data_IF_379456083022
#
_entry.id   IF_379456083022
#
_cell.length_a   1.000
_cell.length_b   1.000
_cell.length_c   1.000
_cell.angle_alpha   90.00
_cell.angle_beta   90.00
_cell.angle_gamma   90.00
#
_symmetry.space_group_name_H-M   'P 1'
#
loop_
_entity.id
_entity.type
_entity.pdbx_description
1 polymer ?
#
# COMPACT_ATOMS: atom_id res chain seq x y z
N UNK A 1 2.76 24.69 -6.49
CA UNK A 1 2.40 23.45 -7.77
C UNK A 1 4.22 23.02 -7.30
N UNK A 2 4.37 21.71 -7.28
CA UNK A 2 5.26 21.05 -6.91
C UNK A 2 6.08 19.93 -8.03
N UNK A 3 7.18 20.84 -8.41
CA UNK A 3 8.11 21.53 -7.83
C UNK A 3 8.67 22.66 -8.41
N UNK A 4 7.76 24.02 -8.11
CA UNK A 4 7.27 25.15 -8.21
C UNK A 4 9.11 26.07 -8.05
N UNK A 5 9.74 25.64 -6.95
CA UNK A 5 10.97 26.56 -6.71
C UNK A 5 12.04 25.49 -7.80
N UNK A 6 11.61 24.34 -8.17
CA UNK A 6 12.72 23.93 -9.14
C UNK A 6 12.57 24.83 -10.63
N UNK A 7 11.17 24.64 -11.01
CA UNK A 7 10.89 25.12 -12.29
C UNK A 7 11.85 26.46 -12.56
N UNK A 8 11.11 27.45 -10.90
CA UNK A 8 12.04 29.09 -11.00
C UNK A 8 12.97 28.63 -11.44
N UNK A 9 14.11 28.00 -10.73
CA UNK A 9 15.95 27.59 -10.87
C UNK A 9 15.99 27.62 -11.98
N UNK A 10 14.96 26.39 -12.79
CA UNK A 10 15.71 26.35 -14.22
C UNK A 10 15.59 27.23 -15.45
N UNK A 11 14.04 28.39 -14.99
CA UNK A 11 14.01 29.54 -15.77
C UNK A 11 14.79 30.34 -16.00
N UNK A 12 15.32 30.55 -14.45
CA UNK A 12 16.09 31.48 -13.79
C UNK A 12 17.95 31.25 -14.58
N UNK A 13 18.10 29.87 -14.69
CA UNK A 13 19.33 29.59 -15.18
C UNK A 13 19.50 30.15 -16.45
N UNK A 14 18.39 29.68 -17.02
CA UNK A 14 18.08 30.27 -19.01
C UNK A 14 17.95 31.28 -18.99
N UNK A 15 17.27 32.26 -18.25
CA UNK A 15 17.34 33.81 -18.04
C UNK A 15 18.55 34.36 -17.94
N UNK A 16 19.38 34.19 -17.29
CA UNK A 16 20.51 34.75 -16.33
C UNK A 16 22.05 35.29 -17.53
N UNK A 17 21.96 36.26 -18.06
CA UNK A 17 23.13 36.70 -19.04
C UNK A 17 24.54 36.65 -18.02
N UNK A 18 24.50 36.98 -16.95
CA UNK A 18 25.96 36.52 -16.30
C UNK A 18 26.44 34.85 -16.06
N UNK A 19 25.34 34.16 -16.12
CA UNK A 19 25.78 33.10 -15.89
C UNK A 19 26.62 32.23 -16.60
N UNK A 20 27.39 31.78 -16.78
CA UNK A 20 28.45 30.72 -17.31
C UNK A 20 28.14 29.48 -17.43
N UNK A 21 27.50 29.00 -18.42
CA UNK A 21 27.01 27.81 -18.54
C UNK A 21 27.29 27.19 -20.09
N UNK A 22 26.95 25.57 -20.22
CA UNK A 22 27.38 25.20 -21.68
C UNK A 22 25.69 24.95 -21.92
N UNK A 23 25.31 23.79 -22.98
CA UNK A 23 23.96 24.28 -23.96
C UNK A 23 23.09 23.62 -22.32
N UNK A 24 22.49 24.09 -21.88
CA UNK A 24 20.84 23.79 -21.18
C UNK A 24 19.71 24.24 -21.87
N UNK A 25 19.21 22.67 -21.56
CA UNK A 25 17.42 22.48 -21.69
C UNK A 25 17.00 21.94 -20.04
N UNK A 26 15.55 22.91 -20.59
CA UNK A 26 14.70 22.94 -18.90
C UNK A 26 13.81 21.66 -19.72
N UNK A 27 13.62 20.79 -18.89
CA UNK A 27 12.48 20.13 -19.21
C UNK A 27 11.29 20.17 -17.88
N UNK A 28 10.02 20.46 -18.24
CA UNK A 28 9.21 20.51 -17.38
C UNK A 28 7.39 19.57 -17.98
N UNK A 29 7.65 18.69 -16.73
CA UNK A 29 6.40 17.14 -17.07
C UNK A 29 5.00 17.92 -16.33
N UNK A 30 4.12 16.54 -16.32
CA UNK A 30 2.96 16.95 -16.24
C UNK A 30 3.09 15.96 -15.22
N UNK A 31 1.71 15.84 -14.23
CA UNK A 31 1.40 15.05 -13.80
C UNK A 31 1.68 14.15 -12.93
N UNK A 32 3.11 14.50 -12.33
CA UNK A 32 4.44 13.44 -11.70
C UNK A 32 3.37 13.03 -10.41
N UNK A 33 2.59 13.50 -9.25
CA UNK A 33 2.25 12.94 -8.29
C UNK A 33 1.05 11.86 -8.54
N UNK A 34 0.46 11.86 -9.90
CA UNK A 34 -0.97 10.83 -10.08
C UNK A 34 -0.52 10.04 -11.16
N UNK A 35 1.12 9.61 -11.59
CA UNK A 35 1.70 8.74 -11.68
C UNK A 35 2.24 8.84 -13.23
N UNK A 36 3.18 10.14 -13.28
CA UNK A 36 4.00 10.39 -14.42
C UNK A 36 3.98 10.52 -15.51
N UNK A 37 2.62 10.52 -16.05
CA UNK A 37 2.42 10.58 -17.54
C UNK A 37 3.09 11.73 -18.36
N UNK A 38 3.33 12.68 -17.61
CA UNK A 38 4.38 13.47 -18.94
C UNK A 38 5.50 13.24 -19.05
N UNK A 39 6.18 11.99 -17.83
CA UNK A 39 7.80 11.56 -17.78
C UNK A 39 7.65 10.12 -19.00
N UNK A 40 6.62 9.63 -18.87
CA UNK A 40 5.94 8.23 -19.60
C UNK A 40 5.62 9.02 -20.90
N UNK A 41 5.51 10.44 -21.32
CA UNK A 41 4.80 10.43 -22.83
C UNK A 41 6.19 11.48 -23.41
N UNK A 42 7.25 11.42 -22.82
CA UNK A 42 8.47 11.66 -23.57
C UNK A 42 8.82 11.05 -24.52
N UNK A 43 9.05 11.79 -25.77
CA UNK A 43 9.84 10.76 -27.27
C UNK A 43 10.98 10.39 -27.23
N UNK A 44 11.87 9.84 -27.72
CA UNK A 44 13.05 9.51 -28.06
C UNK A 44 13.83 10.54 -28.72
N UNK A 45 14.76 11.36 -28.12
CA UNK A 45 15.61 12.47 -28.76
C UNK A 45 15.14 13.44 -28.72
N UNK A 46 13.94 13.35 -27.67
CA UNK A 46 13.69 15.35 -26.85
C UNK A 46 14.65 15.89 -26.28
N UNK A 47 15.39 15.23 -25.46
CA UNK A 47 16.52 15.86 -24.81
C UNK A 47 17.81 15.24 -25.35
N UNK A 48 18.74 16.27 -25.54
CA UNK A 48 20.34 16.34 -26.16
C UNK A 48 20.97 15.96 -25.19
N UNK A 49 20.93 16.65 -24.01
CA UNK A 49 21.93 16.53 -22.66
C UNK A 49 22.27 15.32 -22.11
N UNK A 50 23.64 15.05 -21.94
CA UNK A 50 24.09 14.15 -21.45
C UNK A 50 23.54 13.91 -19.60
N UNK A 51 23.48 15.26 -18.86
CA UNK A 51 23.65 15.13 -17.13
C UNK A 51 22.04 15.74 -17.66
N UNK A 52 21.22 14.83 -16.36
CA UNK A 52 20.02 15.55 -15.90
C UNK A 52 20.29 15.81 -14.61
N UNK A 53 19.88 17.02 -14.44
CA UNK A 53 19.83 17.25 -12.52
C UNK A 53 17.98 17.53 -12.78
N UNK A 54 17.77 17.06 -11.69
CA UNK A 54 16.05 16.33 -11.01
C UNK A 54 16.31 17.31 -9.77
N UNK A 55 15.64 18.53 -9.58
CA UNK A 55 15.33 19.51 -8.81
C UNK A 55 13.98 19.26 -7.38
N UNK A 56 13.76 18.15 -7.87
CA UNK A 56 12.41 17.67 -7.28
C UNK A 56 12.99 16.81 -6.12
N UNK A 57 13.95 17.35 -5.43
CA UNK A 57 14.38 16.36 -4.09
C UNK A 57 13.89 17.17 -2.87
N UNK A 58 12.97 16.64 -2.02
CA UNK A 58 12.67 17.55 -0.52
C UNK A 58 14.01 17.45 0.66
N UNK A 59 15.36 16.59 0.74
CA UNK A 59 16.10 16.34 1.36
C UNK A 59 17.26 17.68 1.31
N UNK A 60 17.43 18.69 2.33
CA UNK A 60 18.21 19.74 1.96
C UNK A 60 19.33 19.27 1.93
N UNK A 61 20.50 19.90 1.19
CA UNK A 61 22.15 19.47 1.19
C UNK A 61 22.40 18.38 0.81
N UNK A 62 21.37 17.65 0.48
CA UNK A 62 21.62 15.92 -0.24
C UNK A 62 21.79 15.72 -1.94
N UNK A 63 22.61 15.01 -2.28
CA UNK A 63 22.32 14.87 -3.82
C UNK A 63 22.57 12.96 -4.01
N UNK A 64 21.10 12.79 -4.84
CA UNK A 64 20.63 11.49 -4.74
C UNK A 64 21.38 11.03 -6.34
N UNK A 65 21.93 10.12 -6.29
CA UNK A 65 22.71 9.90 -7.74
C UNK A 65 22.04 8.44 -8.44
N UNK A 66 20.64 8.26 -7.59
CA UNK A 66 20.28 7.38 -8.32
C UNK A 66 18.57 6.58 -7.74
N UNK A 67 18.01 5.79 -8.31
CA UNK A 67 16.96 5.83 -7.21
C UNK A 67 16.20 4.35 -7.31
N UNK A 68 15.74 3.71 -6.61
CA UNK A 68 15.35 2.26 -6.90
C UNK A 68 14.07 2.15 -7.96
N UNK A 69 13.60 1.45 -8.86
CA UNK A 69 12.83 1.08 -9.77
C UNK A 69 11.35 0.46 -9.10
N UNK A 70 10.28 0.68 -9.58
CA UNK A 70 8.83 0.20 -9.26
C UNK A 70 8.02 -0.47 -9.95
N UNK A 71 7.32 -1.49 -9.95
CA UNK A 71 6.35 -2.00 -10.34
C UNK A 71 4.71 -1.95 -9.33
N UNK A 72 3.97 -2.18 -10.06
CA UNK A 72 2.33 -1.80 -9.54
C UNK A 72 1.80 -3.37 -9.73
N UNK A 73 1.55 -4.14 -8.43
CA UNK A 73 0.98 -5.67 -9.37
C UNK A 73 -0.49 -5.34 -8.72
N UNK A 74 -1.44 -5.96 -9.58
CA UNK A 74 -3.19 -5.71 -10.01
C UNK A 74 -3.24 -7.07 -9.24
N UNK A 75 -4.13 -7.49 -8.63
CA UNK A 75 -4.31 -8.65 -8.98
C UNK A 75 -6.11 -8.66 -8.59
N UNK A 76 -6.87 -9.17 -9.45
CA UNK A 76 -8.52 -8.47 -9.76
C UNK A 76 -9.42 -10.37 -9.26
N UNK A 77 -9.91 -10.26 -8.23
CA UNK A 77 -10.82 -11.26 -7.78
C UNK A 77 -12.30 -11.11 -8.37
N UNK A 78 -12.59 -11.89 -9.14
CA UNK A 78 -13.89 -11.73 -8.86
C UNK A 78 -14.92 -13.01 -8.40
N UNK A 79 -16.21 -12.19 -8.20
CA UNK A 79 -16.66 -12.78 -6.59
C UNK A 79 -18.38 -12.81 -7.19
N UNK A 80 -18.79 -13.57 -6.34
CA UNK A 80 -20.79 -13.68 -6.31
C UNK A 80 -21.02 -13.45 -5.26
N UNK A 81 -22.14 -12.44 -5.38
CA UNK A 81 -22.27 -11.98 -3.79
C UNK A 81 -23.98 -13.09 -3.75
N UNK A 82 -23.66 -13.64 -2.76
CA UNK A 82 -24.49 -14.29 -1.61
C UNK A 82 -25.68 -13.79 -0.74
N UNK A 83 -26.85 -14.01 -0.55
CA UNK A 83 -27.45 -13.33 0.24
C UNK A 83 -27.10 -13.47 1.73
N UNK A 84 -27.39 -12.42 2.85
CA UNK A 84 -27.29 -12.37 4.03
C UNK A 84 -27.36 -13.93 4.61
N UNK A 85 -26.67 -14.54 5.36
CA UNK A 85 -26.56 -15.98 5.99
C UNK A 85 -28.03 -15.87 6.66
N UNK A 86 -28.65 -16.40 7.08
CA UNK A 86 -29.61 -16.92 7.86
C UNK A 86 -28.80 -17.11 9.77
N UNK A 87 -29.36 -16.60 10.72
CA UNK A 87 -28.52 -17.00 11.88
C UNK A 87 -27.44 -16.41 12.38
N UNK A 88 -26.99 -15.40 11.52
CA UNK A 88 -26.04 -14.74 11.55
C UNK A 88 -25.97 -13.11 12.36
N UNK A 89 -24.83 -13.24 13.25
CA UNK A 89 -24.77 -11.46 13.59
C UNK A 89 -23.36 -10.70 12.83
N UNK A 90 -23.40 -9.98 12.22
CA UNK A 90 -22.80 -9.04 11.63
C UNK A 90 -22.22 -8.07 12.10
N UNK A 91 -20.39 -7.95 11.71
CA UNK A 91 -19.91 -7.36 12.65
C UNK A 91 -19.35 -6.14 11.43
N UNK A 92 -18.70 -4.93 11.96
CA UNK A 92 -17.48 -4.48 11.40
C UNK A 92 -16.26 -4.22 12.17
N UNK A 93 -15.40 -4.53 11.83
CA UNK A 93 -14.25 -4.30 12.31
C UNK A 93 -13.63 -2.55 11.60
N UNK A 94 -12.72 -2.21 12.79
CA UNK A 94 -11.74 -1.05 11.80
C UNK A 94 -10.53 -0.88 12.16
N UNK A 95 -9.56 -0.91 12.02
CA UNK A 95 -8.40 -0.67 11.75
C UNK A 95 -7.88 0.71 11.73
N UNK A 96 -7.45 1.94 12.39
CA UNK A 96 -6.83 3.60 12.26
C UNK A 96 -5.39 3.92 13.03
N UNK A 97 -5.36 5.00 12.45
CA UNK A 97 -4.68 5.47 13.13
C UNK A 97 -2.91 5.55 13.50
N UNK A 98 -2.81 4.39 12.15
CA UNK A 98 -2.02 3.52 11.89
C UNK A 98 -0.87 5.37 11.39
N UNK A 99 0.46 4.80 11.78
CA UNK A 99 1.25 5.77 11.07
C UNK A 99 1.63 6.06 9.94
N UNK A 100 1.30 4.96 9.15
CA UNK A 100 1.68 5.13 8.05
C UNK A 100 2.67 5.46 7.21
N UNK A 101 2.89 6.37 5.91
CA UNK A 101 4.42 6.86 5.12
C UNK A 101 4.59 6.02 3.68
N UNK A 102 5.78 6.48 3.33
CA UNK A 102 6.04 6.63 2.08
C UNK A 102 6.41 4.91 1.70
N UNK A 103 6.21 4.08 0.85
CA UNK A 103 6.05 3.22 0.84
C UNK A 103 8.04 2.38 0.40
N UNK A 104 8.37 3.38 -0.32
CA UNK A 104 9.87 3.34 -0.05
C UNK A 104 10.53 3.83 0.99
N UNK A 105 10.40 4.98 1.73
CA UNK A 105 11.32 5.81 2.00
C UNK A 105 10.99 5.31 3.48
N UNK A 106 9.71 4.87 3.70
CA UNK A 106 9.60 4.36 5.69
C UNK A 106 9.46 2.68 5.50
N UNK A 107 9.31 1.84 4.67
CA UNK A 107 9.27 0.68 4.39
C UNK A 107 10.27 -0.16 5.63
N UNK A 108 10.66 0.09 6.03
CA UNK A 108 12.12 -0.19 6.76
C UNK A 108 11.72 -0.22 8.19
N UNK A 109 11.12 1.49 8.35
CA UNK A 109 10.63 1.55 9.90
C UNK A 109 10.11 0.91 10.53
N UNK A 110 9.45 -0.31 9.86
CA UNK A 110 8.60 -1.23 10.77
C UNK A 110 7.07 -1.28 11.20
N UNK A 111 6.86 0.01 10.45
CA UNK A 111 5.35 0.38 10.83
C UNK A 111 4.29 -0.88 10.28
N UNK A 112 3.53 -0.84 10.49
CA UNK A 112 2.26 -1.91 10.86
C UNK A 112 1.54 -1.59 9.49
N UNK A 113 1.29 -2.29 8.48
CA UNK A 113 -0.16 -1.82 7.42
C UNK A 113 -1.16 -2.65 8.14
N UNK A 114 -2.61 -1.81 7.85
CA UNK A 114 -3.97 -2.01 8.09
C UNK A 114 -4.65 -2.69 7.53
N UNK A 115 -4.34 -3.40 6.37
CA UNK A 115 -4.55 -4.35 5.43
C UNK A 115 -4.27 -5.91 6.00
N UNK A 116 -3.04 -6.04 6.28
CA UNK A 116 -2.32 -7.28 7.11
C UNK A 116 -3.40 -7.70 8.57
N UNK A 117 -3.32 -6.26 9.31
CA UNK A 117 -3.89 -6.78 10.22
C UNK A 117 -5.51 -6.85 10.25
N UNK A 118 -6.63 -6.46 9.60
CA UNK A 118 -7.61 -6.63 9.17
C UNK A 118 -7.71 -8.47 8.18
N UNK A 119 -6.26 -8.70 7.60
CA UNK A 119 -6.48 -9.88 6.92
C UNK A 119 -6.30 -10.81 8.04
N UNK A 120 -5.43 -10.72 9.02
CA UNK A 120 -4.93 -11.63 9.72
C UNK A 120 -6.70 -11.90 10.78
N UNK A 121 -7.38 -10.83 11.40
CA UNK A 121 -8.26 -11.27 12.19
C UNK A 121 -9.38 -11.89 11.26
N UNK A 122 -9.65 -11.31 9.75
CA UNK A 122 -10.46 -12.21 9.01
C UNK A 122 -10.12 -13.72 8.71
N UNK A 123 -8.75 -13.72 8.60
CA UNK A 123 -8.48 -15.21 8.68
C UNK A 123 -8.55 -16.17 9.66
N UNK A 124 -8.12 -15.81 10.78
CA UNK A 124 -8.33 -16.30 12.41
C UNK A 124 -10.28 -16.44 12.28
N UNK A 125 -10.77 -15.96 12.26
CA UNK A 125 -12.19 -15.42 12.17
C UNK A 125 -12.87 -16.44 11.06
N UNK A 126 -12.59 -16.86 9.87
CA UNK A 126 -13.10 -17.86 8.97
C UNK A 126 -12.77 -18.94 9.41
N UNK A 127 -11.50 -19.24 9.81
CA UNK A 127 -11.33 -20.89 10.40
C UNK A 127 -11.68 -21.35 11.66
N UNK A 128 -11.77 -20.51 12.77
CA UNK A 128 -12.02 -20.92 13.81
C UNK A 128 -13.63 -20.85 14.29
N UNK A 129 -14.55 -20.01 13.25
CA UNK A 129 -15.24 -19.30 13.50
C UNK A 129 -17.30 -19.44 12.43
N UNK A 130 -16.71 -19.40 11.59
CA UNK A 130 -17.06 -19.78 10.00
C UNK A 130 -17.62 -18.92 9.77
N UNK A 131 -16.74 -16.88 9.97
CA UNK A 131 -16.84 -16.26 9.13
C UNK A 131 -16.97 -16.10 7.89
N UNK A 132 -18.03 -15.11 7.44
CA UNK A 132 -18.35 -14.95 6.14
C UNK A 132 -18.17 -13.37 5.74
N UNK A 133 -17.19 -13.33 4.79
CA UNK A 133 -16.84 -11.52 4.17
C UNK A 133 -17.80 -11.34 3.62
N UNK A 134 -18.08 -10.17 3.68
CA UNK A 134 -19.18 -9.06 3.32
C UNK A 134 -18.10 -7.57 2.44
N UNK A 135 -17.55 -7.45 2.85
CA UNK A 135 -16.69 -5.97 2.72
C UNK A 135 -15.53 -5.98 3.04
N UNK A 136 -14.08 -5.84 1.85
CA UNK A 136 -13.53 -5.11 2.89
C UNK A 136 -13.18 -4.18 1.61
N UNK A 137 -12.07 -2.93 2.58
CA UNK A 137 -11.47 -1.65 2.16
C UNK A 137 -10.64 -1.13 2.96
N UNK A 138 -8.66 -0.73 2.24
CA UNK A 138 -8.00 -0.48 3.22
C UNK A 138 -7.38 0.15 1.67
N UNK A 139 -6.41 1.20 2.41
CA UNK A 139 -5.49 1.66 1.97
C UNK A 139 -6.19 2.69 0.87
N UNK A 140 -5.12 3.69 0.31
CA UNK A 140 -6.11 4.48 -1.20
C UNK A 140 -5.05 4.72 -2.20
N UNK A 141 -3.67 4.93 -1.49
CA UNK A 141 -2.66 5.00 -2.51
C UNK A 141 -1.73 3.78 -2.61
N UNK A 142 -0.75 4.12 -4.03
CA UNK A 142 -0.48 2.97 -3.91
C UNK A 142 1.08 2.72 -3.59
N UNK A 143 1.72 4.49 -3.67
CA UNK A 143 3.52 4.54 -2.66
C UNK A 143 2.91 4.68 -1.13
N UNK A 144 1.40 4.64 -0.75
CA UNK A 144 1.95 4.55 0.90
C UNK A 144 1.17 3.38 2.07
N UNK A 145 2.14 3.16 2.55
CA UNK A 145 1.73 2.33 3.59
C UNK A 145 0.01 2.77 4.52
N UNK A 146 -0.49 1.65 4.31
CA UNK A 146 -2.23 1.70 4.64
C UNK A 146 -2.18 1.92 6.03
N UNK A 147 -2.66 3.11 6.67
CA UNK A 147 -2.84 3.60 7.95
C UNK A 147 -4.74 3.53 8.28
N UNK A 148 -4.95 2.92 7.30
CA UNK A 148 -6.41 2.25 7.70
C UNK A 148 -7.07 1.39 6.92
N UNK A 149 -7.38 0.50 7.34
CA UNK A 149 -8.48 -0.44 6.98
C UNK A 149 -9.67 -0.87 7.41
N UNK A 150 -10.68 -1.04 6.69
CA UNK A 150 -12.31 -1.71 7.44
C UNK A 150 -12.65 -3.15 7.00
N UNK A 151 -13.47 -4.22 7.08
CA UNK A 151 -14.26 -5.17 7.03
C UNK A 151 -15.19 -5.22 7.96
N UNK A 152 -16.24 -5.73 6.99
CA UNK A 152 -17.80 -6.27 7.40
C UNK A 152 -17.94 -7.49 7.36
N UNK A 153 -18.20 -8.54 7.98
CA UNK A 153 -18.57 -9.90 7.92
C UNK A 153 -19.49 -10.12 8.96
N UNK A 154 -19.65 -11.63 8.66
CA UNK A 154 -20.89 -12.62 9.55
C UNK A 154 -20.37 -13.50 10.35
N UNK A 155 -20.84 -13.94 11.23
CA UNK A 155 -20.27 -15.03 12.20
C UNK A 155 -21.57 -15.91 12.35
N UNK A 156 -21.65 -16.96 12.64
CA UNK A 156 -23.00 -17.96 13.41
C UNK A 156 -23.27 -17.57 14.97
N UNK A 157 -24.70 -16.88 14.53
CA UNK A 157 -25.18 -16.45 16.19
C UNK A 157 -24.35 -17.53 17.49
N UNK A 158 -24.55 -18.89 16.55
CA UNK A 158 -23.59 -19.47 18.22
C UNK A 158 -22.13 -19.62 17.94
N UNK A 159 -21.59 -19.10 17.46
CA UNK A 159 -20.35 -18.22 17.78
C UNK A 159 -19.90 -17.25 18.08
N UNK A 160 -20.84 -16.27 17.92
CA UNK A 160 -20.99 -15.12 18.56
C UNK A 160 -19.94 -14.79 20.21
N UNK A 161 -20.57 -15.66 20.65
CA UNK A 161 -19.42 -15.35 22.12
C UNK A 161 -18.05 -15.65 21.90
N UNK A 162 -18.00 -16.77 21.64
CA UNK A 162 -16.61 -17.34 21.37
C UNK A 162 -15.78 -16.40 20.43
N UNK A 163 -16.21 -15.88 19.33
CA UNK A 163 -15.32 -14.51 18.35
C UNK A 163 -15.24 -13.35 19.41
N UNK A 164 -16.05 -13.02 20.04
CA UNK A 164 -15.80 -11.54 20.96
C UNK A 164 -15.14 -11.56 21.61
N UNK A 165 -14.77 -13.05 22.69
CA UNK A 165 -13.34 -13.28 23.45
C UNK A 165 -12.12 -13.37 22.47
N UNK A 166 -12.28 -14.17 21.42
CA UNK A 166 -11.10 -14.48 20.70
C UNK A 166 -10.89 -12.99 19.99
N UNK A 167 -11.84 -11.83 19.60
CA UNK A 167 -11.18 -10.41 19.41
C UNK A 167 -10.74 -9.92 20.45
N UNK A 168 -11.06 -9.86 21.77
CA UNK A 168 -10.56 -9.27 23.01
C UNK A 168 -8.91 -9.83 23.19
N UNK A 169 -8.96 -10.94 23.09
CA UNK A 169 -7.33 -11.29 22.96
C UNK A 169 -6.64 -11.11 22.11
N UNK A 170 -6.97 -11.23 20.87
CA UNK A 170 -6.49 -10.40 19.33
C UNK A 170 -6.26 -9.03 19.22
N UNK A 171 -6.72 -8.50 19.60
CA UNK A 171 -7.16 -6.75 19.89
C UNK A 171 -5.99 -6.57 21.01
N UNK A 172 -5.62 -7.36 22.20
CA UNK A 172 -4.88 -7.52 23.34
C UNK A 172 -3.55 -7.59 22.54
N UNK A 173 -3.32 -8.58 21.56
CA UNK A 173 -1.89 -8.87 21.28
C UNK A 173 -1.43 -7.72 20.25
N UNK A 174 -2.48 -7.48 19.45
CA UNK A 174 -1.86 -6.50 18.53
C UNK A 174 -1.96 -4.70 18.75
N UNK A 175 -2.33 -4.62 19.99
CA UNK A 175 -2.15 -3.36 20.92
C UNK A 175 -0.59 -3.61 21.48
N UNK A 176 -0.06 -5.00 22.15
CA UNK A 176 1.00 -5.18 22.33
C UNK A 176 2.41 -5.28 21.35
N UNK A 177 1.98 -5.75 20.18
CA UNK A 177 2.76 -5.64 19.02
C UNK A 177 2.76 -4.04 18.49
N UNK A 178 1.69 -3.24 18.61
CA UNK A 178 1.80 -1.65 17.99
C UNK A 178 2.65 -1.05 19.28
N UNK A 179 2.80 -0.97 20.16
CA UNK A 179 3.24 -0.59 21.55
C UNK A 179 4.51 0.59 21.23
N UNK A 180 5.37 -0.02 20.52
CA UNK A 180 6.47 0.79 20.05
C UNK A 180 6.68 1.48 18.89
N UNK A 181 5.87 0.73 17.87
CA UNK A 181 6.07 1.48 16.50
C UNK A 181 4.74 2.56 15.97
N UNK A 182 3.49 1.64 16.90
CA UNK A 182 1.78 2.38 16.37
C UNK A 182 1.88 3.18 17.45
N UNK A 183 2.36 4.79 17.92
CA UNK A 183 1.49 4.82 19.25
C UNK A 183 -0.11 5.09 19.67
N UNK A 184 -0.56 5.78 17.96
CA UNK A 184 -1.89 5.98 18.27
C UNK A 184 -2.69 4.51 17.81
N UNK A 185 -1.86 3.53 17.22
CA UNK A 185 -2.95 2.53 16.48
C UNK A 185 -4.49 1.99 17.61
N UNK A 186 -5.23 2.00 17.15
CA UNK A 186 -6.86 1.93 17.22
C UNK A 186 -7.37 0.82 16.64
N UNK A 187 -8.11 -0.38 17.24
CA UNK A 187 -8.56 -1.28 16.54
C UNK A 187 -10.01 -1.53 17.44
N UNK A 188 -11.37 -1.33 16.61
CA UNK A 188 -12.72 -1.01 17.21
C UNK A 188 -13.67 -2.69 16.76
N UNK A 189 -14.65 -2.89 16.87
CA UNK A 189 -15.30 -3.46 16.39
C UNK A 189 -16.94 -2.96 16.84
N UNK A 190 -17.89 -3.21 16.09
CA UNK A 190 -19.38 -2.94 16.08
C UNK A 190 -20.06 -3.96 15.69
N UNK A 191 -21.28 -3.90 15.92
CA UNK A 191 -22.34 -4.90 15.31
C UNK A 191 -23.06 -4.05 14.42
N UNK A 192 -23.19 -4.89 13.18
CA UNK A 192 -23.94 -3.95 12.45
C UNK A 192 -25.22 -4.75 11.03
N UNK A 193 -26.40 -3.71 10.62
CA UNK A 193 -26.90 -4.40 10.03
C UNK A 193 -27.00 -5.77 9.18
N UNK A 194 -27.24 -6.57 9.32
CA UNK A 194 -27.37 -7.37 8.09
C UNK A 194 -27.05 -7.44 6.56
N UNK A 195 -25.99 -7.41 5.66
CA UNK A 195 -25.57 -7.26 4.52
C UNK A 195 -25.47 -8.61 3.56
N UNK A 196 -25.14 -8.59 2.23
CA UNK A 196 -25.03 -10.05 1.33
C UNK A 196 -23.13 -10.25 1.62
N UNK A 197 -23.02 -11.17 1.47
CA UNK A 197 -21.75 -11.72 1.72
C UNK A 197 -20.72 -11.94 0.09
N UNK A 198 -19.55 -12.44 -0.05
CA UNK A 198 -19.27 -12.73 -1.41
C UNK A 198 -19.17 -14.60 -0.81
N UNK A 199 -19.39 -14.97 -1.84
CA UNK A 199 -19.20 -16.50 -2.53
C UNK A 199 -17.81 -17.15 -0.99
N UNK A 200 -18.29 -18.31 -0.70
CA UNK A 200 -16.78 -18.80 -0.11
C UNK A 200 -15.73 -19.07 -0.75
N UNK A 201 -15.74 -19.53 -1.81
CA UNK A 201 -14.58 -20.07 -2.49
C UNK A 201 -13.53 -18.56 -3.09
N UNK A 202 -14.38 -17.73 -3.39
CA UNK A 202 -13.34 -16.83 -3.34
C UNK A 202 -13.22 -15.56 -2.12
N UNK A 203 -13.86 -15.99 -1.27
CA UNK A 203 -13.44 -15.38 -0.05
C UNK A 203 -12.15 -16.11 0.46
N UNK A 204 -12.48 -17.06 0.19
CA UNK A 204 -10.96 -18.54 1.15
C UNK A 204 -9.68 -18.07 0.22
N UNK A 205 -10.02 -17.88 -1.15
CA UNK A 205 -9.01 -17.26 -2.53
C UNK A 205 -8.20 -15.95 -1.87
N UNK A 206 -9.10 -15.13 -1.24
CA UNK A 206 -8.66 -13.59 -1.20
C UNK A 206 -7.94 -13.55 0.46
N UNK A 207 -8.02 -14.49 1.08
CA UNK A 207 -7.76 -14.21 2.59
C UNK A 207 -6.36 -15.07 2.43
N UNK A 208 -6.06 -16.58 1.84
CA UNK A 208 -5.52 -16.82 1.40
C UNK A 208 -4.00 -16.08 0.67
N UNK A 209 -4.35 -15.30 -0.25
CA UNK A 209 -3.90 -14.18 -0.93
C UNK A 209 -3.56 -13.38 0.22
N UNK A 210 -4.25 -12.22 0.57
CA UNK A 210 -4.03 -11.30 1.60
C UNK A 210 -2.99 -11.91 2.55
N UNK A 211 -3.05 -13.00 3.45
CA UNK A 211 -2.19 -13.31 4.41
C UNK A 211 -0.91 -13.93 3.87
N UNK A 212 -0.69 -14.64 2.93
CA UNK A 212 0.18 -15.36 2.27
C UNK A 212 1.51 -14.52 1.92
N UNK A 213 0.80 -13.27 0.82
CA UNK A 213 1.26 -12.17 -0.06
C UNK A 213 2.28 -11.18 1.05
N UNK A 214 3.53 -11.05 0.96
CA UNK A 214 5.02 -10.83 1.30
C UNK A 214 4.13 -9.38 1.64
N UNK A 215 5.13 -8.38 2.67
CA UNK A 215 4.64 -7.28 2.60
C UNK A 215 6.27 -6.46 3.82
N UNK A 216 6.42 -5.21 3.08
CA UNK A 216 7.50 -5.13 3.86
C UNK A 216 8.81 -4.98 3.23
N UNK A 217 10.37 -4.91 3.76
CA UNK A 217 11.39 -5.33 3.49
C UNK A 217 11.27 -7.05 2.91
N UNK A 218 11.71 -7.02 1.93
CA UNK A 218 12.62 -8.11 1.56
C UNK A 218 13.71 -8.90 1.61
N UNK A 219 14.73 -7.93 0.86
CA UNK A 219 16.36 -7.94 0.69
C UNK A 219 17.11 -5.96 1.56
N UNK A 220 17.81 -6.08 2.18
CA UNK A 220 18.48 -4.84 2.58
C UNK A 220 19.70 -5.24 1.75
N UNK A 221 19.82 -3.70 1.69
CA UNK A 221 21.16 -3.50 0.04
C UNK A 221 22.75 -4.10 0.74
N UNK A 222 23.57 -4.98 0.24
CA UNK A 222 24.81 -5.24 1.17
C UNK A 222 25.95 -4.51 0.21
N UNK A 223 25.53 -3.92 -0.86
CA UNK A 223 26.37 -2.92 -1.15
C UNK A 223 26.22 -1.18 -0.82
N UNK A 224 25.12 -1.14 -0.50
CA UNK A 224 24.72 0.19 0.76
C UNK A 224 24.23 0.01 1.85
N UNK A 225 25.09 -0.55 2.68
CA UNK A 225 24.82 -0.18 4.08
C UNK A 225 23.19 0.34 4.59
N UNK A 226 22.50 0.14 5.17
CA UNK A 226 21.32 1.12 5.65
C UNK A 226 19.77 1.07 4.94
N UNK A 227 20.79 0.73 3.42
CA UNK A 227 19.30 0.82 2.19
C UNK A 227 18.67 -0.18 1.95
N UNK A 228 17.49 -0.43 1.81
CA UNK A 228 16.52 -1.28 1.15
C UNK A 228 16.85 -1.43 -0.03
N UNK A 229 17.47 -3.18 -0.48
CA UNK A 229 17.35 -3.09 -1.76
C UNK A 229 15.89 -3.28 -2.53
N UNK A 230 15.56 -4.50 -1.75
CA UNK A 230 13.76 -4.88 -2.19
C UNK A 230 12.56 -4.74 -1.27
N UNK A 231 12.00 -4.10 -1.44
CA UNK A 231 10.61 -4.72 -0.88
C UNK A 231 9.26 -4.77 -1.51
N UNK A 232 8.22 -5.03 -0.65
CA UNK A 232 6.51 -4.43 -1.35
C UNK A 232 5.71 -4.40 -0.10
N UNK A 233 4.70 -3.63 -0.90
CA UNK A 233 3.72 -3.21 0.27
C UNK A 233 2.06 -3.46 -0.28
N UNK A 234 1.32 -4.06 0.17
CA UNK A 234 0.29 -4.84 0.12
C UNK A 234 -0.45 -2.78 0.39
N UNK A 235 -0.23 -2.40 -0.59
CA UNK A 235 -1.02 -1.18 -1.12
C UNK A 235 -2.86 -0.74 -0.51
N UNK A 236 -3.57 -1.47 -1.07
CA UNK A 236 -4.55 -1.52 -0.78
C UNK A 236 -5.72 -2.60 -1.47
N UNK A 237 -6.67 -2.70 -0.75
CA UNK A 237 -7.89 -4.10 -0.70
C UNK A 237 -9.02 -2.84 -1.26
N UNK A 238 -9.52 -3.14 -2.49
CA UNK A 238 -10.72 -2.32 -2.75
C UNK A 238 -11.53 -3.58 -3.31
N UNK A 239 -13.35 -3.48 -2.87
CA UNK A 239 -14.47 -3.97 -3.58
C UNK A 239 -15.02 -2.98 -4.62
N UNK A 240 -14.56 -3.57 -5.48
CA UNK A 240 -15.44 -2.05 -7.00
C UNK A 240 -16.53 -2.97 -7.62
N UNK A 241 -17.34 -1.94 -7.57
CA UNK A 241 -19.00 -2.45 -7.87
C UNK A 241 -19.45 -3.58 -7.33
N UNK A 242 -19.94 -4.57 -7.32
CA UNK A 242 -20.49 -5.87 -7.12
C UNK A 242 -20.25 -7.39 -7.05
N UNK A 243 -18.92 -6.72 -7.81
CA UNK A 243 -18.55 -8.44 -8.74
C UNK A 243 -17.22 -8.72 -8.45
N UNK A 244 -15.96 -7.50 -8.13
CA UNK A 244 -14.57 -7.43 -7.96
C UNK A 244 -14.27 -6.76 -6.83
N UNK A 245 -12.89 -7.29 -6.55
CA UNK A 245 -12.37 -7.09 -5.87
C UNK A 245 -10.59 -6.62 -6.67
N UNK A 246 -10.03 -5.67 -6.24
CA UNK A 246 -8.91 -5.28 -6.63
C UNK A 246 -8.29 -5.22 -5.18
N UNK A 247 -6.91 -6.09 -5.45
CA UNK A 247 -5.40 -6.02 -4.19
C UNK A 247 -4.50 -5.44 -5.48
N UNK A 248 -3.89 -4.03 -4.93
CA UNK A 248 -2.81 -3.55 -5.05
C UNK A 248 -1.66 -3.57 -4.26
N UNK A 249 -0.39 -4.10 -4.88
CA UNK A 249 0.99 -4.00 -4.10
C UNK A 249 1.95 -3.40 -4.84
N UNK A 250 2.63 -3.02 -4.22
CA UNK A 250 4.01 -1.63 -4.99
C UNK A 250 4.81 -2.54 -4.35
N UNK A 251 5.83 -3.32 -5.38
CA UNK A 251 7.24 -3.52 -5.21
C UNK A 251 8.28 -2.63 -6.09
N UNK A 252 9.54 -2.56 -5.06
CA UNK A 252 10.31 -1.67 -5.29
C UNK A 252 11.76 -2.45 -5.29
N UNK A 253 12.69 -1.82 -6.48
CA UNK A 253 14.20 -2.87 -6.22
C UNK A 253 15.13 -1.97 -6.97
N UNK A 254 16.27 -1.91 -5.92
CA UNK A 254 17.58 -0.82 -6.55
C UNK A 254 18.15 -2.35 -7.59
N UNK A 255 18.07 -3.41 -8.07
CA UNK A 255 18.13 -4.40 -8.84
C UNK A 255 16.90 -4.99 -9.49
N UNK A 256 17.18 -4.56 -11.22
CA UNK A 256 16.14 -5.08 -11.90
C UNK A 256 15.20 -6.33 -11.92
N UNK A 257 16.12 -7.58 -11.52
CA UNK A 257 15.81 -8.52 -11.95
C UNK A 257 15.09 -9.20 -10.46
N UNK A 258 15.30 -8.77 -9.26
CA UNK A 258 15.12 -8.87 -8.18
C UNK A 258 13.67 -7.94 -7.98
N UNK A 259 13.43 -7.36 -8.36
CA UNK A 259 12.03 -6.01 -8.75
C UNK A 259 11.00 -6.98 -9.27
N UNK A 260 11.40 -7.81 -10.47
CA UNK A 260 10.76 -8.90 -11.44
C UNK A 260 10.14 -9.58 -10.52
N UNK A 261 11.16 -10.45 -9.95
CA UNK A 261 11.01 -11.57 -8.99
C UNK A 261 10.21 -11.38 -7.96
N UNK A 262 10.18 -10.05 -7.01
CA UNK A 262 9.26 -9.56 -6.30
C UNK A 262 7.73 -9.54 -6.70
N UNK A 263 7.64 -8.95 -7.93
CA UNK A 263 6.26 -8.85 -8.32
C UNK A 263 5.98 -10.29 -8.91
N UNK A 264 6.45 -11.27 -9.33
CA UNK A 264 6.29 -12.96 -9.49
C UNK A 264 5.69 -13.72 -7.77
N UNK A 265 5.95 -12.89 -6.83
CA UNK A 265 5.79 -13.54 -5.71
C UNK A 265 4.74 -13.04 -5.09
N UNK A 266 3.75 -12.51 -6.10
CA UNK A 266 2.51 -11.76 -5.62
C UNK A 266 1.15 -12.69 -6.92
#
# INVERSE_FOLDING_TARGET
ADDGIGMAAALAALLDPALEHGPLEALFTVDEETGLTGAFGLGKGMLTGRYLVNLDSEDEGEIFIGCAGGVDTLATFRYKTEAAPEAHVFFRVRVSDLSGGHSGDDIDKGRMNSNKLVARLLWNGAQRFGLRLSRFDGGNLRNAIPREAYAVFAVPSGSKAGFEAFYKEFAGELAAEAKFREPNFKIGIEEVPAASVIDAATQRNLLYALVGLPNGVIEMSLAMPGLVETSTNLASVKFEGDDRIVVTTSQRSSVESAKVYASQMI
#
